data_IF_767281717762
#
_entry.id   IF_767281717762
#
_cell.length_a   1.000
_cell.length_b   1.000
_cell.length_c   1.000
_cell.angle_alpha   90.00
_cell.angle_beta   90.00
_cell.angle_gamma   90.00
#
_symmetry.space_group_name_H-M   'P 1'
#
loop_
_entity.id
_entity.type
_entity.pdbx_description
1 polymer ?
#
# COMPACT_ATOMS: atom_id res chain seq x y z
N UNK A 1 -17.72 15.05 18.72
CA UNK A 1 -16.93 14.16 18.39
C UNK A 1 -15.43 15.31 17.30
N UNK A 2 -14.39 15.75 17.60
CA UNK A 2 -13.86 16.69 16.65
C UNK A 2 -13.43 15.91 15.43
N UNK A 3 -13.95 16.41 14.20
CA UNK A 3 -12.94 16.14 12.64
C UNK A 3 -11.42 15.67 12.50
N UNK A 4 -11.30 16.38 13.74
CA UNK A 4 -9.44 16.17 13.42
C UNK A 4 -9.00 14.80 13.94
N UNK A 5 -9.68 14.30 14.71
CA UNK A 5 -9.28 12.90 15.41
C UNK A 5 -9.60 11.50 14.07
N UNK A 6 -10.17 11.94 13.14
CA UNK A 6 -10.27 11.31 11.72
C UNK A 6 -9.65 11.56 10.67
N UNK A 7 -8.04 12.19 10.57
CA UNK A 7 -7.70 12.18 9.40
C UNK A 7 -6.61 11.26 9.09
N UNK A 8 -6.87 10.65 7.54
CA UNK A 8 -5.53 9.52 7.30
C UNK A 8 -4.16 10.31 7.47
N UNK A 9 -4.23 11.16 7.45
CA UNK A 9 -2.59 12.07 6.99
C UNK A 9 -2.16 11.78 8.86
N UNK A 10 -2.78 11.56 9.33
CA UNK A 10 -1.85 10.99 10.73
C UNK A 10 -1.79 9.53 10.98
N UNK A 11 -1.72 8.73 9.98
CA UNK A 11 -1.41 7.26 10.16
C UNK A 11 -0.33 6.47 9.92
N UNK A 12 0.13 6.37 10.52
CA UNK A 12 1.83 5.61 10.40
C UNK A 12 1.87 4.32 9.69
N UNK A 13 2.93 4.00 8.82
CA UNK A 13 3.04 3.20 8.48
C UNK A 13 2.93 1.45 9.30
N UNK A 14 1.99 0.57 8.91
CA UNK A 14 1.40 -0.56 9.68
C UNK A 14 0.19 0.01 10.47
N UNK A 15 -0.43 0.65 11.06
CA UNK A 15 -1.29 1.09 11.75
C UNK A 15 -2.69 -0.17 11.36
N UNK A 16 -2.61 -0.20 10.15
CA UNK A 16 -3.94 -0.69 9.91
C UNK A 16 -3.83 -2.44 10.61
N UNK A 17 -2.75 -3.31 10.26
CA UNK A 17 -2.07 -3.88 10.61
C UNK A 17 -1.48 -4.30 12.38
N UNK A 18 -2.05 -2.96 12.94
CA UNK A 18 -1.57 -2.96 14.32
C UNK A 18 -3.09 -3.24 14.83
N UNK A 19 -3.92 -2.16 14.30
CA UNK A 19 -5.28 -2.26 14.61
C UNK A 19 -5.87 -3.89 14.81
N UNK A 20 -5.44 -4.54 13.46
CA UNK A 20 -5.91 -5.84 13.62
C UNK A 20 -5.65 -7.09 14.08
N UNK A 21 -4.31 -6.98 14.56
CA UNK A 21 -3.52 -7.42 15.43
C UNK A 21 -4.06 -7.32 16.88
N UNK A 22 -4.37 -6.03 17.28
CA UNK A 22 -5.14 -5.70 18.72
C UNK A 22 -6.94 -6.64 18.97
N UNK A 23 -7.54 -6.13 17.77
CA UNK A 23 -8.23 -7.03 17.49
C UNK A 23 -8.32 -8.24 17.58
N UNK A 24 -7.82 -9.12 17.01
CA UNK A 24 -7.61 -10.35 16.79
C UNK A 24 -7.01 -10.97 18.23
N UNK A 25 -6.56 -10.13 18.61
CA UNK A 25 -5.97 -10.75 20.42
C UNK A 25 -5.59 -9.56 21.43
N UNK A 26 -6.40 -9.04 22.07
CA UNK A 26 -6.28 -7.44 22.73
C UNK A 26 -5.22 -8.13 23.86
N UNK A 27 -4.84 -9.20 24.56
CA UNK A 27 -4.45 -9.18 25.71
C UNK A 27 -2.90 -9.43 25.01
N UNK A 28 -2.21 -7.88 25.72
CA UNK A 28 -1.00 -7.74 25.40
C UNK A 28 -0.07 -9.41 25.31
N UNK A 29 0.10 -10.00 26.46
CA UNK A 29 1.11 -10.85 26.67
C UNK A 29 0.78 -12.01 25.96
N UNK A 30 -0.66 -12.49 25.48
CA UNK A 30 -0.49 -13.31 23.82
C UNK A 30 -0.20 -13.05 22.51
N UNK A 31 -0.13 -11.40 22.70
CA UNK A 31 0.28 -10.88 21.26
C UNK A 31 1.96 -11.46 21.20
N UNK A 32 2.57 -10.79 22.49
CA UNK A 32 3.97 -11.15 22.54
C UNK A 32 4.58 -12.51 22.11
N UNK A 33 3.54 -13.43 22.59
CA UNK A 33 3.82 -14.98 22.75
C UNK A 33 3.44 -15.14 21.28
N UNK A 34 2.64 -14.90 20.71
CA UNK A 34 2.49 -15.30 19.46
C UNK A 34 2.92 -14.75 18.10
N UNK A 35 3.93 -13.32 18.81
CA UNK A 35 4.55 -12.77 17.94
C UNK A 35 5.59 -13.41 17.40
N UNK A 36 6.21 -14.72 18.76
CA UNK A 36 7.48 -15.27 18.03
C UNK A 36 7.24 -16.64 17.69
N UNK A 37 5.95 -17.19 17.93
CA UNK A 37 5.35 -18.77 17.56
C UNK A 37 5.41 -18.48 16.16
N UNK A 38 5.94 -19.13 15.23
CA UNK A 38 5.52 -19.90 13.80
C UNK A 38 4.64 -20.12 13.50
N UNK A 39 3.89 -20.05 12.64
CA UNK A 39 2.20 -20.49 11.89
C UNK A 39 0.93 -20.05 12.86
N UNK A 40 1.23 -19.41 13.95
CA UNK A 40 0.34 -18.01 14.58
C UNK A 40 -0.08 -17.18 13.20
N UNK A 41 -1.53 -16.65 13.05
CA UNK A 41 -1.92 -15.60 12.38
C UNK A 41 -1.32 -14.06 13.16
N UNK A 42 -0.85 -13.84 14.33
CA UNK A 42 -0.41 -13.24 14.55
C UNK A 42 1.00 -12.78 14.21
N UNK A 43 2.15 -14.12 14.27
CA UNK A 43 3.17 -14.34 13.75
C UNK A 43 3.22 -14.02 11.73
N UNK A 44 2.29 -14.34 11.45
CA UNK A 44 1.68 -13.78 10.25
C UNK A 44 1.58 -12.33 9.78
N UNK A 45 0.56 -11.89 10.58
CA UNK A 45 0.37 -9.95 10.91
C UNK A 45 1.89 -10.04 11.25
N UNK A 46 2.40 -10.04 12.27
CA UNK A 46 3.92 -9.58 12.38
C UNK A 46 5.02 -9.52 11.30
N UNK A 47 4.72 -9.98 10.80
CA UNK A 47 5.39 -10.17 9.37
C UNK A 47 5.21 -9.50 8.06
N UNK A 48 4.05 -9.01 7.93
CA UNK A 48 3.27 -7.96 7.04
C UNK A 48 3.88 -6.35 7.88
N UNK A 49 3.51 -6.66 8.89
CA UNK A 49 3.88 -4.73 9.73
C UNK A 49 5.24 -4.85 9.26
N UNK A 50 6.04 -5.61 9.37
CA UNK A 50 7.71 -5.48 8.82
C UNK A 50 7.70 -4.97 7.26
N UNK A 51 6.97 -5.31 6.51
CA UNK A 51 6.72 -5.20 5.05
C UNK A 51 6.04 -3.83 4.66
N UNK A 52 4.82 -3.29 5.68
CA UNK A 52 4.51 -1.93 5.75
C UNK A 52 5.70 -1.01 6.22
N UNK A 53 6.49 -1.17 7.27
CA UNK A 53 7.16 -0.50 7.62
C UNK A 53 8.01 0.07 6.88
N UNK A 54 8.83 -1.15 6.00
CA UNK A 54 9.61 -0.28 5.38
C UNK A 54 9.45 0.09 3.82
N UNK A 55 8.43 0.14 3.67
CA UNK A 55 7.82 0.40 2.31
C UNK A 55 7.57 2.17 2.33
N UNK A 56 6.62 2.13 4.60
CA UNK A 56 6.23 3.33 4.01
C UNK A 56 7.79 4.46 4.03
N UNK A 57 8.27 3.95 4.90
CA UNK A 57 9.60 4.89 5.15
C UNK A 57 10.62 5.26 3.93
N UNK A 58 10.51 4.68 3.03
CA UNK A 58 10.81 4.33 1.77
C UNK A 58 9.76 5.78 1.32
N UNK A 59 8.79 5.61 0.97
CA UNK A 59 7.61 6.40 0.34
C UNK A 59 7.69 7.72 1.31
N UNK A 60 8.03 7.79 2.66
CA UNK A 60 7.53 9.29 3.22
C UNK A 60 8.85 10.12 2.51
N UNK A 61 9.77 9.52 2.09
CA UNK A 61 11.14 9.95 1.71
C UNK A 61 10.28 10.99 0.35
N UNK A 62 9.63 10.83 -0.45
CA UNK A 62 9.02 11.48 -1.34
C UNK A 62 8.24 12.92 -1.03
N UNK A 63 8.11 12.77 0.38
CA UNK A 63 7.38 13.99 0.72
C UNK A 63 8.28 15.43 0.40
N UNK A 64 9.36 14.99 0.78
CA UNK A 64 10.28 16.67 0.59
C UNK A 64 10.11 16.92 -0.96
N UNK A 65 9.62 16.07 -2.00
CA UNK A 65 9.59 16.22 -3.40
C UNK A 65 8.51 16.84 -3.62
N UNK A 66 7.12 16.79 -2.55
CA UNK A 66 5.99 17.30 -2.91
C UNK A 66 5.33 16.45 -3.01
N UNK A 67 5.88 14.99 -2.78
CA UNK A 67 4.58 13.54 -2.35
C UNK A 67 3.75 14.38 -1.39
N UNK A 68 2.46 13.39 -1.89
CA UNK A 68 1.34 13.46 -0.07
C UNK A 68 1.43 12.03 -0.12
N UNK A 69 1.43 11.32 0.86
CA UNK A 69 1.51 9.99 1.59
C UNK A 69 0.42 9.57 2.47
N UNK A 70 -0.51 8.75 2.21
CA UNK A 70 -1.04 8.65 3.43
C UNK A 70 -1.13 7.06 3.22
N UNK A 71 -0.98 6.19 4.42
CA UNK A 71 -1.04 5.00 5.30
C UNK A 71 -2.32 4.80 5.81
N UNK A 72 -2.83 3.21 6.00
CA UNK A 72 -3.48 2.40 6.16
C UNK A 72 -5.34 3.10 5.95
N UNK A 73 -5.21 3.45 4.72
CA UNK A 73 -6.75 3.79 3.90
C UNK A 73 -7.62 2.58 4.01
N UNK A 74 -8.37 3.14 4.72
CA UNK A 74 -9.17 1.70 5.33
C UNK A 74 -10.98 2.21 4.17
N UNK A 75 -11.02 0.99 4.31
CA UNK A 75 -12.24 0.82 3.52
C UNK A 75 -13.32 0.56 4.77
N UNK A 76 -15.33 0.86 4.34
CA UNK A 76 -15.88 0.15 5.55
C UNK A 76 -16.00 -1.46 5.49
N UNK A 77 -15.96 -2.00 4.44
CA UNK A 77 -15.74 -3.25 4.45
C UNK A 77 -14.21 -4.13 5.49
N UNK A 78 -13.79 -3.00 6.00
CA UNK A 78 -12.57 -3.77 6.74
C UNK A 78 -11.49 -3.98 6.64
N UNK A 79 -11.28 -4.26 5.04
CA UNK A 79 -9.89 -4.31 4.46
C UNK A 79 -9.59 -2.64 4.30
N UNK A 80 -7.90 -2.99 4.14
CA UNK A 80 -7.34 -1.47 3.72
C UNK A 80 -6.58 -1.49 2.53
N UNK A 81 -6.01 -0.53 2.58
CA UNK A 81 -4.63 -0.16 1.40
C UNK A 81 -3.54 0.34 2.27
N UNK A 82 -2.41 -0.42 2.00
CA UNK A 82 -1.46 -0.20 2.99
C UNK A 82 -0.93 1.40 3.14
N UNK A 83 -0.86 1.92 1.66
CA UNK A 83 -0.31 3.48 1.19
C UNK A 83 -0.56 3.46 0.43
N UNK A 84 -1.33 5.01 -0.06
CA UNK A 84 -1.64 5.51 -1.19
C UNK A 84 -0.27 6.85 -1.22
N UNK A 85 0.42 6.59 -2.49
CA UNK A 85 1.03 7.83 -2.98
C UNK A 85 0.68 8.69 -4.02
N UNK A 86 0.44 9.89 -3.73
CA UNK A 86 0.43 11.28 -4.22
C UNK A 86 1.26 12.15 -5.03
N UNK A 87 1.55 12.08 -6.49
CA UNK A 87 2.37 13.16 -6.62
C UNK A 87 1.80 13.26 -8.26
N UNK A 88 3.29 14.39 -8.58
CA UNK A 88 2.85 14.84 -10.23
C UNK A 88 3.00 13.52 -11.01
N UNK A 89 3.20 12.78 -10.83
CA UNK A 89 3.12 11.20 -11.60
C UNK A 89 2.20 10.48 -11.72
N UNK A 90 1.37 10.58 -10.88
CA UNK A 90 -0.11 10.17 -10.72
C UNK A 90 -0.06 9.42 -9.21
N UNK A 91 -1.04 9.00 -8.97
CA UNK A 91 -1.44 8.12 -8.05
C UNK A 91 -1.63 6.66 -7.97
N UNK A 92 -1.13 6.36 -7.08
CA UNK A 92 -0.51 4.75 -6.69
C UNK A 92 -0.86 3.83 -5.54
N UNK A 93 -1.39 3.30 -5.29
CA UNK A 93 -2.05 2.37 -4.36
C UNK A 93 -0.95 1.06 -4.55
N UNK A 94 -0.29 1.42 -3.39
CA UNK A 94 0.86 0.43 -2.92
C UNK A 94 0.39 -0.58 -1.95
N UNK A 95 1.01 -2.11 -2.22
CA UNK A 95 0.63 -3.19 -1.16
C UNK A 95 1.89 -3.66 -0.71
N UNK A 96 2.19 -3.90 0.61
CA UNK A 96 3.40 -4.09 1.17
C UNK A 96 3.43 -5.80 0.92
N UNK A 97 4.54 -6.35 0.50
CA UNK A 97 4.83 -8.20 0.42
C UNK A 97 6.07 -8.39 0.65
N UNK A 98 6.27 -9.00 2.00
CA UNK A 98 7.19 -9.21 2.66
C UNK A 98 7.19 -10.66 2.18
N UNK A 99 8.34 -11.47 1.43
CA UNK A 99 9.03 -12.61 1.16
C UNK A 99 10.38 -12.99 1.17
N UNK A 100 10.69 -12.37 2.56
CA UNK A 100 12.07 -13.20 3.82
C UNK A 100 12.59 -14.31 3.02
N UNK A 101 14.00 -13.93 2.08
CA UNK A 101 14.56 -15.15 1.35
C UNK A 101 14.33 -15.74 0.44
N UNK A 102 12.90 -15.22 0.41
CA UNK A 102 11.95 -16.06 -1.03
C UNK A 102 12.70 -15.47 -2.24
N UNK A 103 12.34 -16.36 -3.43
CA UNK A 103 12.52 -16.22 -5.05
C UNK A 103 10.95 -15.70 -5.15
N UNK A 104 10.84 -14.34 -6.04
CA UNK A 104 9.64 -13.85 -6.29
C UNK A 104 9.97 -13.43 -7.73
N UNK A 105 9.00 -14.51 -8.42
CA UNK A 105 9.09 -13.93 -10.21
C UNK A 105 8.04 -13.16 -10.91
N UNK A 106 7.49 -12.48 -11.45
CA UNK A 106 7.01 -11.85 -11.67
C UNK A 106 6.28 -12.41 -13.90
N UNK A 107 5.83 -13.12 -13.94
CA UNK A 107 5.35 -13.20 -15.39
C UNK A 107 4.46 -12.55 -16.15
N UNK A 108 3.83 -13.63 -17.35
CA UNK A 108 3.15 -12.28 -17.99
C UNK A 108 1.92 -12.44 -17.39
N UNK A 109 1.26 -13.68 -16.39
CA UNK A 109 -0.09 -13.41 -16.06
C UNK A 109 -0.24 -13.14 -14.15
N UNK A 110 1.23 -13.89 -13.56
CA UNK A 110 0.77 -14.15 -12.14
C UNK A 110 2.43 -13.54 -11.22
N UNK A 111 2.62 -13.70 -10.26
CA UNK A 111 3.42 -13.52 -9.57
C UNK A 111 3.76 -14.80 -8.94
N UNK A 112 4.98 -15.37 -8.88
CA UNK A 112 5.02 -16.57 -8.29
C UNK A 112 6.42 -16.40 -7.17
N UNK A 113 6.01 -17.10 -5.77
CA UNK A 113 6.99 -17.15 -4.42
C UNK A 113 7.25 -19.01 -4.37
N UNK A 114 8.78 -18.66 -4.70
CA UNK A 114 9.41 -20.00 -4.81
C UNK A 114 8.76 -21.34 -5.48
N UNK A 115 7.92 -20.34 -7.13
CA UNK A 115 7.07 -21.27 -8.05
C UNK A 115 5.84 -21.16 -7.71
N UNK A 116 5.52 -21.11 -6.75
CA UNK A 116 3.83 -21.20 -5.87
C UNK A 116 3.27 -20.13 -6.86
N UNK A 117 2.14 -19.86 -7.65
CA UNK A 117 1.26 -19.28 -8.21
C UNK A 117 0.56 -18.23 -7.49
N UNK A 118 0.29 -17.05 -7.19
CA UNK A 118 -0.28 -16.18 -6.17
C UNK A 118 -1.37 -15.21 -7.03
N UNK A 119 -2.64 -14.92 -6.14
CA UNK A 119 -3.41 -13.79 -6.85
C UNK A 119 -3.18 -11.94 -6.61
N UNK A 120 -1.76 -12.03 -6.62
CA UNK A 120 -1.30 -10.95 -6.20
C UNK A 120 -1.84 -9.82 -6.84
N UNK A 121 -1.89 -10.05 -8.37
CA UNK A 121 -1.97 -9.10 -9.44
C UNK A 121 -3.21 -8.79 -9.52
N UNK A 122 -4.12 -9.74 -9.49
CA UNK A 122 -5.78 -9.42 -9.59
C UNK A 122 -5.93 -8.53 -8.78
N UNK A 123 -5.35 -9.19 -7.15
CA UNK A 123 -6.14 -8.28 -6.29
C UNK A 123 -5.89 -6.98 -6.08
N UNK A 124 -4.29 -6.40 -6.73
CA UNK A 124 -3.76 -5.17 -6.66
C UNK A 124 -4.28 -4.17 -7.82
N UNK A 125 -5.20 -4.92 -9.10
CA UNK A 125 -5.79 -4.50 -10.03
C UNK A 125 -6.86 -4.08 -9.23
N UNK A 126 -7.91 -4.78 -8.65
CA UNK A 126 -9.07 -5.07 -8.48
C UNK A 126 -9.05 -3.41 -7.32
N UNK A 127 -8.09 -3.41 -6.07
CA UNK A 127 -8.24 -2.61 -5.20
C UNK A 127 -7.69 -1.09 -5.84
N UNK A 128 -6.73 -1.12 -6.59
CA UNK A 128 -6.56 0.39 -7.78
C UNK A 128 -7.91 0.93 -8.59
N UNK A 129 -8.36 -0.41 -8.86
CA UNK A 129 -9.71 0.44 -9.63
C UNK A 129 -10.65 0.90 -8.70
N UNK A 130 -10.81 0.44 -7.52
CA UNK A 130 -11.88 0.58 -6.34
C UNK A 130 -11.37 2.30 -5.71
N UNK A 131 -10.25 2.28 -5.30
CA UNK A 131 -9.64 3.73 -5.46
C UNK A 131 -9.90 4.64 -6.20
N UNK A 132 -9.76 4.20 -7.76
CA UNK A 132 -9.82 5.31 -9.00
C UNK A 132 -11.26 5.84 -8.98
N UNK A 133 -12.09 5.27 -8.89
CA UNK A 133 -13.08 5.02 -9.20
C UNK A 133 -13.97 6.11 -7.88
N UNK A 134 -12.75 5.80 -6.50
CA UNK A 134 -13.64 6.57 -5.57
C UNK A 134 -13.41 8.03 -5.54
N UNK A 135 -11.74 8.13 -5.39
CA UNK A 135 -11.62 9.30 -5.90
C UNK A 135 -11.92 10.25 -7.73
N UNK A 136 -12.39 9.54 -7.95
CA UNK A 136 -12.58 10.02 -9.55
C UNK A 136 -14.34 10.58 -9.28
N UNK A 137 -15.21 9.81 -8.57
CA UNK A 137 -16.52 10.24 -7.97
C UNK A 137 -16.33 11.89 -6.76
N UNK A 138 -15.36 11.79 -6.54
CA UNK A 138 -15.45 12.97 -5.23
C UNK A 138 -14.38 13.80 -5.73
N UNK A 139 -13.55 13.77 -6.30
CA UNK A 139 -12.63 15.12 -6.96
C UNK A 139 -13.48 15.35 -8.26
N UNK A 140 -14.40 14.94 -8.93
CA UNK A 140 -15.05 15.64 -10.06
C UNK A 140 -14.14 15.23 -11.00
N UNK A 141 -12.81 14.67 -11.15
CA UNK A 141 -12.50 14.40 -12.78
C UNK A 141 -11.57 13.29 -12.52
N UNK A 142 -11.29 12.70 -14.12
CA UNK A 142 -10.19 11.26 -13.24
C UNK A 142 -9.37 11.37 -13.21
N UNK A 143 -9.42 10.14 -12.06
CA UNK A 143 -8.31 9.68 -11.07
C UNK A 143 -7.50 9.00 -11.34
N UNK A 144 -6.49 8.35 -12.37
CA UNK A 144 -6.10 7.21 -12.78
C UNK A 144 -5.19 6.21 -11.71
N UNK A 145 -5.37 5.45 -11.00
CA UNK A 145 -4.67 4.36 -9.98
C UNK A 145 -3.72 3.77 -10.14
N UNK A 146 -2.54 4.12 -10.15
CA UNK A 146 -1.87 2.58 -10.87
C UNK A 146 -1.16 1.88 -9.77
N UNK A 147 -1.95 0.56 -9.68
CA UNK A 147 -1.33 -0.39 -8.61
C UNK A 147 0.55 -0.78 -8.62
N UNK A 148 0.66 -1.07 -7.27
CA UNK A 148 1.97 -1.22 -7.25
C UNK A 148 2.23 -2.34 -5.94
N UNK A 149 3.27 -3.21 -6.21
CA UNK A 149 3.71 -4.71 -5.28
C UNK A 149 4.90 -4.17 -4.87
N UNK A 150 4.76 -3.84 -3.60
CA UNK A 150 7.16 -3.31 -2.90
C UNK A 150 6.85 -4.73 -2.17
N UNK A 151 8.06 -5.07 -2.97
CA UNK A 151 8.45 -6.80 -2.20
C UNK A 151 9.51 -6.31 -1.40
N UNK A 152 9.15 -6.88 0.10
CA UNK A 152 10.64 -6.26 1.02
C UNK A 152 11.00 -7.93 1.69
N UNK A 153 12.30 -7.86 1.73
CA UNK A 153 13.60 -8.67 1.64
C UNK A 153 13.34 -9.92 0.76
N UNK A 154 12.77 -10.00 0.02
CA UNK A 154 12.94 -11.43 -1.00
C UNK A 154 14.46 -11.13 -1.62
N UNK A 155 14.75 -12.97 -1.70
CA UNK A 155 16.37 -12.81 -2.13
C UNK A 155 17.03 -12.95 -3.77
N UNK A 156 15.48 -12.97 -4.30
CA UNK A 156 15.59 -12.22 -5.40
C UNK A 156 14.41 -11.65 -5.94
N UNK A 157 13.99 -10.63 -7.12
CA UNK A 157 13.01 -10.33 -7.51
C UNK A 157 13.32 -10.71 -9.00
N UNK A 158 12.63 -11.30 -9.77
CA UNK A 158 12.50 -11.23 -11.20
C UNK A 158 11.38 -10.48 -12.04
N UNK A 159 11.33 -9.56 -12.92
CA UNK A 159 10.15 -8.87 -13.52
C UNK A 159 10.50 -9.25 -14.98
N UNK A 160 9.42 -10.16 -15.81
CA UNK A 160 9.73 -10.50 -17.39
C UNK A 160 9.58 -9.82 -17.94
N UNK A 161 8.47 -8.88 -17.68
CA UNK A 161 7.94 -7.81 -18.43
C UNK A 161 8.28 -6.46 -18.04
N UNK A 162 8.51 -5.69 -19.47
CA UNK A 162 9.00 -4.46 -19.43
C UNK A 162 8.32 -3.30 -19.04
N UNK A 163 6.40 -3.39 -19.65
CA UNK A 163 5.57 -2.81 -18.98
C UNK A 163 4.64 -3.36 -18.21
N UNK A 164 4.70 -4.07 -17.21
CA UNK A 164 3.73 -4.90 -16.57
C UNK A 164 2.56 -4.24 -15.91
N UNK A 165 1.35 -4.27 -16.04
CA UNK A 165 0.25 -3.89 -15.70
C UNK A 165 0.00 -3.44 -13.99
N UNK A 166 1.00 -4.28 -13.54
CA UNK A 166 1.28 -3.95 -12.07
C UNK A 166 2.19 -3.99 -11.77
N UNK A 167 2.87 -2.36 -10.94
CA UNK A 167 4.57 -2.35 -10.98
C UNK A 167 4.72 -2.92 -10.17
N UNK A 168 5.78 -3.77 -10.03
CA UNK A 168 6.21 -5.09 -9.24
C UNK A 168 7.57 -4.67 -8.99
N UNK A 169 8.40 -4.00 -7.43
CA UNK A 169 9.64 -3.66 -7.58
C UNK A 169 10.04 -3.75 -5.94
N UNK A 170 11.33 -4.21 -6.20
CA UNK A 170 12.08 -3.83 -4.39
C UNK A 170 11.47 -2.80 -3.44
N UNK A 171 11.66 -2.71 -2.47
CA UNK A 171 10.96 -1.53 -1.24
C UNK A 171 12.32 -0.34 -1.34
N UNK A 172 13.22 -0.93 -1.63
CA UNK A 172 14.66 0.06 -1.28
C UNK A 172 14.14 1.26 -2.44
N UNK A 173 13.83 0.55 -3.97
CA UNK A 173 13.65 1.51 -4.86
C UNK A 173 11.74 2.00 -5.36
N UNK A 174 11.15 1.91 -4.36
CA UNK A 174 9.72 2.75 -4.34
C UNK A 174 9.86 4.09 -4.57
N UNK A 175 11.10 4.38 -3.67
CA UNK A 175 10.77 6.04 -4.22
C UNK A 175 11.37 6.62 -5.49
N UNK A 176 13.09 5.90 -5.76
CA UNK A 176 13.46 6.31 -6.66
C UNK A 176 12.57 6.34 -8.09
N UNK A 177 11.43 5.05 -8.27
CA UNK A 177 11.32 4.57 -9.32
C UNK A 177 10.28 5.81 -9.49
N UNK A 178 8.97 5.87 -8.27
CA UNK A 178 7.78 6.68 -8.36
C UNK A 178 8.22 7.49 -8.56
N UNK A 179 9.62 8.83 -8.25
CA UNK A 179 9.64 10.11 -8.05
C UNK A 179 10.71 10.36 -9.79
N UNK A 180 10.78 9.42 -10.79
CA UNK A 180 11.17 9.23 -11.71
C UNK A 180 10.62 9.40 -12.95
N UNK A 181 9.28 9.19 -12.87
CA UNK A 181 7.79 8.77 -13.75
C UNK A 181 7.73 10.40 -14.20
N UNK A 182 7.45 10.13 -15.51
CA UNK A 182 6.88 11.87 -15.85
C UNK A 182 5.54 12.51 -15.33
N UNK A 183 5.06 14.01 -15.60
CA UNK A 183 4.69 14.27 -14.41
C UNK A 183 3.08 14.39 -15.54
N UNK A 184 2.11 13.57 -14.66
CA UNK A 184 1.22 13.54 -15.20
C UNK A 184 -0.24 14.71 -15.07
N UNK A 185 -0.27 15.00 -13.40
CA UNK A 185 -0.77 16.19 -12.86
C UNK A 185 -0.22 17.07 -12.20
N UNK A 186 -0.79 18.35 -12.15
CA UNK A 186 -0.44 19.37 -11.69
C UNK A 186 -0.85 19.77 -10.05
N UNK A 187 0.01 20.88 -9.56
CA UNK A 187 0.79 20.70 -8.11
C UNK A 187 -0.94 20.58 -7.67
N UNK A 188 -1.88 21.50 -8.04
CA UNK A 188 -3.06 21.86 -7.39
C UNK A 188 -3.93 20.33 -7.73
N UNK A 189 -3.98 19.54 -9.24
CA UNK A 189 -4.61 18.44 -8.48
C UNK A 189 -4.14 17.82 -8.02
N UNK A 190 -2.73 17.45 -7.45
CA UNK A 190 -2.57 16.77 -6.07
C UNK A 190 -2.66 17.23 -4.85
N UNK A 191 -2.36 18.44 -4.35
CA UNK A 191 -3.49 18.70 -3.45
C UNK A 191 -4.73 18.60 -3.14
N UNK A 192 -5.75 18.66 -4.66
CA UNK A 192 -7.02 18.40 -4.78
C UNK A 192 -7.20 16.96 -4.13
N UNK A 193 -6.85 15.72 -4.74
CA UNK A 193 -6.84 14.49 -4.61
C UNK A 193 -6.40 13.93 -3.14
N UNK A 194 -5.15 14.58 -2.66
CA UNK A 194 -5.05 14.57 -1.26
C UNK A 194 -5.90 14.79 0.07
N UNK A 195 -6.49 16.10 -0.11
CA UNK A 195 -7.47 16.33 0.51
C UNK A 195 -9.02 15.90 0.42
N UNK A 196 -9.38 14.97 -0.34
CA UNK A 196 -10.04 14.44 -0.61
C UNK A 196 -9.50 12.76 -0.16
N UNK A 197 -8.60 12.65 -0.40
CA UNK A 197 -8.49 10.83 -0.05
C UNK A 197 -8.14 11.01 1.41
N UNK A 198 -7.70 11.76 2.07
CA UNK A 198 -7.18 11.91 3.76
C UNK A 198 -8.54 12.17 4.46
N UNK A 199 -9.70 11.93 4.12
CA UNK A 199 -10.95 12.46 4.93
C UNK A 199 -11.17 11.00 4.53
N UNK A 200 -11.74 10.15 5.61
CA UNK A 200 -12.14 8.91 5.99
C UNK A 200 -13.55 8.75 5.10
N UNK A 201 -14.48 9.62 5.36
CA UNK A 201 -15.74 9.52 4.76
C UNK A 201 -15.65 9.32 3.04
N UNK A 202 -14.20 9.75 2.66
CA UNK A 202 -14.31 9.46 0.82
C UNK A 202 -14.43 8.03 0.30
N UNK A 203 -13.65 7.49 1.63
CA UNK A 203 -13.64 5.68 1.64
C UNK A 203 -15.05 5.11 2.08
N UNK A 204 -16.15 5.59 2.71
CA UNK A 204 -17.22 5.01 3.04
C UNK A 204 -18.23 4.98 2.05
N UNK A 205 -18.80 3.87 1.82
CA UNK A 205 -19.79 3.07 1.22
C UNK A 205 -19.12 3.20 -0.45
N UNK A 206 -17.60 3.23 -0.61
CA UNK A 206 -16.54 2.85 -1.49
C UNK A 206 -16.62 1.39 -2.13
#
# INVERSE_FOLDING_TARGET
MTAAANDLALNRPGDAVRRKIIELQPSVLMRLIGRWLPGTEIHSWCNGLVGERVTGRRLNRLQGRGWRILHAVQWDSGSDIDHLAIGRAGVFAINSKRHKGKSVWYGDHAITINGTSTRHIVISQQEARRVSQTLTRRCGFDVPVRPVISVVHAAKLKVKNAAPPVLVLPAEEVDRTLSGLSPLLTRKQVDQIYAVARDPRTWAGA
#
